data_IF_929939536482
#
_entry.id   IF_929939536482
#
_cell.length_a   1.000
_cell.length_b   1.000
_cell.length_c   1.000
_cell.angle_alpha   90.00
_cell.angle_beta   90.00
_cell.angle_gamma   90.00
#
_symmetry.space_group_name_H-M   'P 1'
#
loop_
_entity.id
_entity.type
_entity.pdbx_description
1 polymer ?
#
# COMPACT_ATOMS: atom_id res chain seq x y z
N UNK A 1 -7.59 21.60 -24.07
CA UNK A 1 -6.22 21.47 -22.81
C UNK A 1 -5.20 20.88 -23.29
N UNK A 2 -3.91 22.01 -23.31
CA UNK A 2 -2.82 21.31 -23.80
C UNK A 2 -2.12 21.79 -22.04
N UNK A 3 -2.62 20.98 -20.92
CA UNK A 3 -2.21 21.31 -19.62
C UNK A 3 -1.15 20.32 -19.65
N UNK A 4 0.08 20.45 -18.96
CA UNK A 4 1.15 19.68 -18.84
C UNK A 4 0.83 18.40 -18.47
N UNK A 5 0.48 17.30 -18.89
CA UNK A 5 0.04 15.63 -17.71
C UNK A 5 0.82 15.16 -17.03
N UNK A 6 2.28 15.86 -17.16
CA UNK A 6 3.43 15.48 -16.43
C UNK A 6 3.06 16.66 -14.88
N UNK A 7 2.69 17.71 -14.99
CA UNK A 7 2.47 18.43 -13.87
C UNK A 7 1.35 18.19 -13.57
N UNK A 8 0.13 16.99 -13.85
CA UNK A 8 -0.74 16.53 -12.88
C UNK A 8 -0.38 15.26 -12.34
N UNK A 9 0.76 14.77 -12.25
CA UNK A 9 1.06 13.28 -11.50
C UNK A 9 1.01 13.64 -10.09
N UNK A 10 0.21 12.73 -9.32
CA UNK A 10 0.80 12.94 -7.57
C UNK A 10 1.44 12.12 -7.37
N UNK A 11 2.34 13.33 -6.85
CA UNK A 11 3.67 13.24 -5.85
C UNK A 11 4.05 12.23 -4.65
N UNK A 12 2.64 11.66 -4.53
CA UNK A 12 2.75 10.90 -3.21
C UNK A 12 2.04 9.38 -3.87
N UNK A 13 2.01 9.36 -5.27
CA UNK A 13 1.36 8.14 -5.53
C UNK A 13 2.17 6.60 -5.09
N UNK A 14 3.60 6.71 -4.47
CA UNK A 14 4.14 5.63 -3.90
C UNK A 14 4.94 6.49 -2.48
N UNK A 15 4.78 5.60 -1.20
CA UNK A 15 5.30 5.95 -0.36
C UNK A 15 5.95 4.65 0.25
N UNK A 16 7.06 4.41 0.20
CA UNK A 16 8.19 3.56 0.50
C UNK A 16 8.44 3.58 2.81
N UNK A 17 8.36 2.56 2.92
CA UNK A 17 8.26 2.52 4.75
C UNK A 17 8.62 1.52 4.91
N UNK A 18 9.55 1.30 6.21
CA UNK A 18 10.40 -0.06 7.18
C UNK A 18 9.97 0.22 7.55
N UNK A 19 9.45 -1.08 8.20
CA UNK A 19 8.98 -1.66 9.13
C UNK A 19 9.20 -3.11 9.90
N UNK A 20 8.53 -3.58 11.10
CA UNK A 20 8.38 -4.70 11.42
C UNK A 20 6.99 -5.76 10.95
N UNK A 21 6.88 -6.73 10.93
CA UNK A 21 6.37 -7.93 10.19
C UNK A 21 5.98 -9.29 11.57
N UNK A 22 5.20 -9.65 11.43
CA UNK A 22 4.90 -10.63 12.10
C UNK A 22 5.98 -12.40 11.48
N UNK A 23 6.34 -12.91 12.66
CA UNK A 23 7.28 -14.36 11.72
C UNK A 23 6.66 -15.29 10.47
N UNK A 24 5.10 -14.94 10.84
CA UNK A 24 3.85 -15.57 10.07
C UNK A 24 4.63 -15.26 8.23
N UNK A 25 4.69 -14.27 8.08
CA UNK A 25 5.14 -13.88 7.03
C UNK A 25 6.71 -14.13 6.19
N UNK A 26 7.54 -14.72 7.06
CA UNK A 26 8.67 -15.17 6.81
C UNK A 26 8.98 -16.01 5.19
N UNK A 27 7.69 -16.76 5.36
CA UNK A 27 7.56 -18.28 4.28
C UNK A 27 6.92 -18.12 2.98
N UNK A 28 5.96 -16.74 3.38
CA UNK A 28 5.06 -16.67 2.29
C UNK A 28 5.82 -16.25 0.79
N UNK A 29 4.61 -16.99 0.00
CA UNK A 29 5.06 -16.96 -1.35
C UNK A 29 4.93 -15.40 -2.27
N UNK A 30 5.53 -14.66 -2.86
CA UNK A 30 5.25 -13.97 -3.90
C UNK A 30 3.44 -14.18 -4.52
N UNK A 31 2.78 -12.77 -4.33
CA UNK A 31 1.31 -12.69 -4.61
C UNK A 31 0.58 -13.17 -3.70
N UNK A 32 0.67 -13.75 -2.62
CA UNK A 32 0.27 -14.34 -1.00
C UNK A 32 -0.50 -13.25 -0.75
N UNK A 33 -1.83 -13.14 -0.36
CA UNK A 33 -2.55 -11.63 0.06
C UNK A 33 -2.53 -11.63 1.90
N UNK A 34 -2.80 -10.33 2.27
CA UNK A 34 -2.88 -10.45 3.88
C UNK A 34 -3.61 -9.20 4.15
N UNK A 35 -4.59 -9.08 4.80
CA UNK A 35 -5.16 -8.14 5.80
C UNK A 35 -3.78 -7.91 6.94
N UNK A 36 -3.43 -6.86 6.66
CA UNK A 36 -2.95 -6.06 8.00
C UNK A 36 -3.57 -5.58 8.56
N UNK A 37 -3.66 -5.96 10.11
CA UNK A 37 -4.94 -5.49 10.69
C UNK A 37 -4.39 -3.99 11.15
N UNK A 38 -5.70 -3.32 10.83
CA UNK A 38 -6.17 -1.76 10.91
C UNK A 38 -4.95 -0.95 9.91
N UNK A 39 -4.56 -2.09 8.70
CA UNK A 39 -3.79 -1.29 7.62
C UNK A 39 -4.49 -1.46 6.17
N UNK A 40 -4.66 -2.08 6.18
CA UNK A 40 -5.49 -2.36 4.61
C UNK A 40 -5.02 -4.05 4.30
N UNK A 41 -4.85 -4.21 2.92
CA UNK A 41 -4.92 -5.32 2.14
C UNK A 41 -3.73 -4.57 1.42
N UNK A 42 -2.62 -6.09 1.47
CA UNK A 42 -1.16 -6.13 1.34
C UNK A 42 -0.92 -7.37 0.02
N UNK A 43 -0.39 -7.75 -0.63
CA UNK A 43 0.42 -8.56 -1.12
C UNK A 43 2.16 -8.45 -1.33
N UNK A 44 2.58 -10.01 -1.39
CA UNK A 44 4.02 -10.05 -0.95
C UNK A 44 4.49 -9.95 -2.68
N UNK A 45 5.57 -8.62 -2.83
CA UNK A 45 6.00 -8.08 -3.99
C UNK A 45 6.57 -9.08 -4.76
N UNK A 46 6.87 -8.65 -6.13
CA UNK A 46 7.62 -9.71 -6.73
C UNK A 46 9.59 -9.43 -6.42
N UNK A 47 10.08 -8.07 -5.91
CA UNK A 47 11.00 -7.84 -5.63
C UNK A 47 11.67 -8.09 -3.94
N UNK A 48 10.31 -8.94 -3.55
CA UNK A 48 11.34 -9.29 -2.26
C UNK A 48 12.38 -10.41 -2.40
N UNK A 49 12.98 -10.26 -1.51
CA UNK A 49 14.21 -11.12 -0.97
C UNK A 49 14.12 -12.03 0.34
N UNK A 50 14.83 -12.74 0.52
CA UNK A 50 15.15 -13.76 1.59
C UNK A 50 14.87 -12.64 3.17
N UNK A 51 15.99 -11.87 2.79
CA UNK A 51 16.40 -10.95 3.55
C UNK A 51 15.73 -9.39 3.54
N UNK A 52 14.83 -9.14 2.58
CA UNK A 52 14.34 -7.80 2.61
C UNK A 52 12.64 -8.32 2.22
N UNK A 53 11.81 -8.80 3.31
CA UNK A 53 10.97 -9.13 2.51
C UNK A 53 9.46 -7.62 2.00
N UNK A 54 9.17 -7.45 0.76
CA UNK A 54 8.74 -6.05 0.36
C UNK A 54 6.80 -6.71 0.26
N UNK A 55 6.15 -5.85 0.76
CA UNK A 55 4.80 -5.50 0.86
C UNK A 55 4.01 -4.77 0.05
N UNK A 56 3.74 -4.85 -1.17
CA UNK A 56 2.93 -3.87 -1.25
C UNK A 56 1.28 -3.98 -1.15
N UNK A 57 0.46 -2.43 -0.76
CA UNK A 57 -0.66 -2.08 -0.25
C UNK A 57 -1.65 -2.18 -1.23
N UNK A 58 -2.36 -2.81 -1.99
CA UNK A 58 -3.37 -3.47 -2.95
C UNK A 58 -4.74 -2.27 -2.81
N UNK A 59 -5.25 -2.36 -1.16
CA UNK A 59 -5.81 -1.34 -0.91
C UNK A 59 -5.88 -0.79 0.63
N UNK A 60 -6.48 0.12 1.22
CA UNK A 60 -6.46 0.86 2.36
C UNK A 60 -7.96 0.10 2.85
N UNK A 61 -8.06 0.30 4.21
CA UNK A 61 -9.27 -0.31 4.78
C UNK A 61 -10.20 0.80 4.34
N UNK A 62 -11.48 0.48 4.28
CA UNK A 62 -13.01 1.32 4.61
C UNK A 62 -12.82 2.01 5.63
N UNK A 63 -12.45 3.94 5.29
CA UNK A 63 -12.55 4.27 6.28
C UNK A 63 -14.23 4.91 6.90
N UNK A 64 -15.26 4.75 7.48
CA UNK A 64 -16.39 5.33 7.74
C UNK A 64 -16.68 6.04 8.23
N UNK A 65 -15.05 6.85 9.44
CA UNK A 65 -15.86 7.98 10.21
C UNK A 65 -15.11 8.95 9.36
N UNK A 66 -14.86 9.32 8.01
CA UNK A 66 -13.82 10.53 7.12
C UNK A 66 -15.03 11.20 7.20
N UNK A 67 -15.17 12.11 7.85
CA UNK A 67 -16.45 13.33 7.43
C UNK A 67 -16.39 13.72 5.86
N UNK A 68 -17.59 13.25 5.93
CA UNK A 68 -18.07 13.84 4.41
C UNK A 68 -17.72 15.53 4.27
N UNK A 69 -16.26 15.53 3.66
CA UNK A 69 -16.75 17.33 3.57
C UNK A 69 -17.88 17.47 2.35
N UNK A 70 -18.42 17.91 2.82
CA UNK A 70 -19.68 19.00 2.10
C UNK A 70 -18.86 20.53 1.33
N UNK A 71 -19.12 19.94 0.42
CA UNK A 71 -18.50 20.99 -0.78
C UNK A 71 -19.59 21.73 -1.16
N UNK A 72 -19.77 23.40 -0.42
CA UNK A 72 -20.66 23.72 -0.77
C UNK A 72 -20.35 24.90 -2.18
#
# INVERSE_FOLDING_TARGET
DNSDFIANFNKNSMIKKIGYMDKYLENTEVGDTFQFLRLGYFTKDKDSTPELPVFNRVVGLRDTFAKKVLNN
#
